data_IF_494678348660
#
_entry.id   IF_494678348660
#
_cell.length_a   1.000
_cell.length_b   1.000
_cell.length_c   1.000
_cell.angle_alpha   90.00
_cell.angle_beta   90.00
_cell.angle_gamma   90.00
#
_symmetry.space_group_name_H-M   'P 1'
#
loop_
_entity.id
_entity.type
_entity.pdbx_description
1 polymer ?
#
# COMPACT_ATOMS: atom_id res chain seq x y z
N UNK A 1 21.01 3.26 14.64
CA UNK A 1 20.31 2.85 13.50
C UNK A 1 20.74 4.11 12.41
N UNK A 2 21.08 4.21 11.14
CA UNK A 2 21.72 4.89 10.28
C UNK A 2 20.77 5.94 9.93
N UNK A 3 21.11 7.02 10.04
CA UNK A 3 20.16 8.35 9.65
C UNK A 3 19.74 8.12 8.00
N UNK A 4 18.47 7.80 7.82
CA UNK A 4 18.01 7.80 6.47
C UNK A 4 17.85 9.36 5.73
N UNK A 5 18.32 10.05 4.67
CA UNK A 5 18.65 10.52 4.23
C UNK A 5 17.25 11.45 2.84
N UNK A 6 17.91 12.75 2.62
CA UNK A 6 17.03 12.70 1.37
C UNK A 6 17.88 11.84 0.18
N UNK A 7 17.30 11.13 -0.78
CA UNK A 7 17.30 10.07 -2.04
C UNK A 7 17.86 8.89 -1.79
N UNK A 8 17.60 8.52 -0.18
CA UNK A 8 17.63 7.38 0.15
C UNK A 8 16.48 6.54 -0.25
N UNK A 9 16.24 5.22 -0.97
CA UNK A 9 15.42 4.68 -1.13
C UNK A 9 14.82 3.68 -0.03
N UNK A 10 14.06 3.71 0.53
CA UNK A 10 12.98 2.75 1.63
C UNK A 10 11.79 1.98 0.99
N UNK A 11 11.64 1.40 2.22
CA UNK A 11 10.31 0.65 2.38
C UNK A 11 9.69 2.02 3.46
N UNK A 12 8.18 1.82 2.98
CA UNK A 12 7.77 2.80 4.01
C UNK A 12 5.64 1.65 4.23
N UNK A 13 5.37 2.14 5.35
CA UNK A 13 4.29 1.29 5.51
C UNK A 13 3.11 2.99 5.85
N UNK A 14 1.73 3.03 4.55
CA UNK A 14 0.94 4.06 4.98
C UNK A 14 -0.34 3.20 4.77
N UNK A 15 -0.90 3.48 5.81
CA UNK A 15 -2.57 2.83 6.17
C UNK A 15 -2.76 1.54 5.42
N UNK A 16 -1.95 0.67 6.07
CA UNK A 16 -2.26 -0.94 5.99
C UNK A 16 -1.19 -1.29 4.26
N UNK A 17 -1.08 -0.15 3.47
CA UNK A 17 -0.07 -0.93 2.28
C UNK A 17 1.19 -0.51 2.70
N UNK A 18 2.26 -1.48 1.95
CA UNK A 18 3.30 -0.97 1.99
C UNK A 18 4.20 -0.89 0.19
N UNK A 19 4.91 0.36 0.96
CA UNK A 19 5.41 1.01 -1.13
C UNK A 19 6.90 0.89 -0.74
N UNK A 20 8.17 0.87 -1.73
CA UNK A 20 8.99 1.53 -1.85
C UNK A 20 9.07 2.99 -2.45
N UNK A 21 9.73 3.82 -2.08
CA UNK A 21 9.98 4.70 -2.35
C UNK A 21 11.07 5.28 -2.60
N UNK A 22 11.20 6.64 -2.25
CA UNK A 22 12.70 7.79 -2.56
C UNK A 22 12.24 8.73 -1.64
N UNK A 23 13.32 8.89 -0.24
CA UNK A 23 12.83 9.69 0.48
C UNK A 23 13.17 11.74 -0.12
N UNK A 24 12.29 12.36 0.10
CA UNK A 24 12.44 13.66 -0.80
C UNK A 24 12.72 15.05 -0.09
N UNK A 25 11.90 14.40 1.41
CA UNK A 25 12.06 15.72 2.81
C UNK A 25 12.13 14.65 4.15
N UNK A 26 13.15 15.40 4.92
CA UNK A 26 13.16 15.01 6.24
C UNK A 26 12.56 15.61 7.24
N UNK A 27 11.26 15.57 8.35
CA UNK A 27 10.59 16.39 8.95
C UNK A 27 11.24 15.62 10.50
N UNK A 28 10.50 16.60 11.41
CA UNK A 28 10.82 15.53 12.62
C UNK A 28 10.72 14.53 12.74
N UNK A 29 9.05 14.90 12.71
CA UNK A 29 8.46 12.71 12.89
C UNK A 29 8.19 12.07 12.01
N UNK A 30 8.53 12.21 10.86
CA UNK A 30 8.08 11.62 8.80
C UNK A 30 9.48 11.94 8.26
N UNK A 31 9.00 11.12 7.35
CA UNK A 31 9.55 11.14 5.97
C UNK A 31 8.90 11.42 4.79
N UNK A 32 8.87 12.36 4.11
CA UNK A 32 8.43 12.42 3.06
C UNK A 32 8.66 11.34 2.12
N UNK A 33 7.63 10.86 0.96
CA UNK A 33 8.61 9.87 0.64
C UNK A 33 7.68 9.67 -0.72
N UNK A 34 8.23 9.53 -1.94
CA UNK A 34 7.90 9.54 -3.37
C UNK A 34 7.60 8.15 -3.88
N UNK A 35 6.64 7.52 -3.38
CA UNK A 35 6.54 6.11 -3.93
C UNK A 35 6.74 5.97 -5.52
N UNK A 36 7.88 4.79 -5.57
CA UNK A 36 8.51 4.13 -7.04
C UNK A 36 7.19 2.51 -6.89
N UNK A 37 7.43 2.40 -5.94
CA UNK A 37 6.57 0.33 -6.31
C UNK A 37 5.52 0.36 -5.00
N UNK A 38 5.13 -0.76 -5.56
CA UNK A 38 3.90 -0.91 -4.10
C UNK A 38 4.34 -2.63 -3.71
N UNK A 39 4.47 -2.83 -2.64
CA UNK A 39 5.04 -3.98 -2.30
C UNK A 39 3.29 -5.04 -1.14
N UNK A 40 2.77 -3.94 -0.56
CA UNK A 40 1.23 -4.25 -0.79
C UNK A 40 0.34 -3.99 -0.57
N UNK A 41 -0.39 -4.29 -1.48
CA UNK A 41 -1.71 -3.08 -1.41
C UNK A 41 -2.52 -3.19 0.10
N UNK A 42 -3.18 -2.07 -0.48
CA UNK A 42 -3.69 -1.72 1.32
C UNK A 42 -5.34 -2.67 1.61
N UNK A 43 -5.57 -2.96 2.73
CA UNK A 43 -7.04 -3.59 3.28
C UNK A 43 -8.23 -2.92 2.84
N UNK A 44 -8.62 -3.44 2.37
CA UNK A 44 -9.82 -2.72 2.22
C UNK A 44 -10.97 -3.23 3.12
N UNK A 45 -12.09 -2.17 3.33
CA UNK A 45 -13.04 -1.60 4.09
C UNK A 45 -12.09 -0.65 5.50
N UNK A 46 -13.10 -0.34 6.60
CA UNK A 46 -12.14 0.11 7.93
C UNK A 46 -10.96 0.00 8.21
N UNK A 47 -10.33 1.07 8.69
CA UNK A 47 -8.95 0.55 9.28
C UNK A 47 -9.16 0.56 10.94
N UNK A 48 -10.15 0.91 11.27
CA UNK A 48 -10.56 1.38 12.70
C UNK A 48 -11.09 0.02 13.46
N UNK A 49 -11.76 -0.46 12.33
CA UNK A 49 -12.45 -1.74 12.32
C UNK A 49 -11.72 -3.48 11.36
N UNK A 50 -11.35 -3.37 11.99
CA UNK A 50 -10.67 -4.55 10.66
C UNK A 50 -11.17 -5.81 10.64
N UNK A 51 -10.94 -6.29 9.31
CA UNK A 51 -12.22 -7.09 9.01
C UNK A 51 -13.67 -7.24 9.85
N UNK A 52 -14.07 -6.19 9.95
CA UNK A 52 -15.50 -6.02 10.33
C UNK A 52 -16.29 -5.67 9.01
N UNK A 53 -17.32 -5.98 8.87
CA UNK A 53 -18.62 -5.63 7.73
C UNK A 53 -20.04 -4.78 8.28
N UNK A 54 -20.01 -5.29 9.55
CA UNK A 54 -20.99 -4.32 10.23
C UNK A 54 -20.77 -2.98 10.88
N UNK A 55 -20.17 -1.95 9.53
CA UNK A 55 -19.24 -0.90 9.61
C UNK A 55 -20.55 0.00 8.32
N UNK A 56 -20.63 1.22 9.26
CA UNK A 56 -21.63 2.68 8.13
C UNK A 56 -20.88 2.01 6.46
N UNK A 57 -20.00 2.44 6.32
CA UNK A 57 -19.43 2.25 4.65
C UNK A 57 -18.33 1.11 4.91
N UNK A 58 -17.98 0.12 4.11
CA UNK A 58 -17.31 -0.66 3.68
C UNK A 58 -16.31 0.24 2.54
N UNK A 59 -15.14 0.58 2.88
CA UNK A 59 -14.50 1.79 1.76
C UNK A 59 -13.67 0.94 1.02
N UNK A 60 -13.79 1.23 -0.43
CA UNK A 60 -12.68 0.82 -1.31
C UNK A 60 -11.23 1.79 -0.85
N UNK A 61 -10.04 1.17 -0.83
CA UNK A 61 -9.13 1.86 -0.24
C UNK A 61 -7.65 1.36 -2.08
N UNK A 62 -7.37 3.07 -2.52
CA UNK A 62 -6.58 2.53 -3.27
C UNK A 62 -5.50 2.85 -2.80
N UNK A 63 -4.31 1.66 -3.68
CA UNK A 63 -2.76 2.08 -3.61
C UNK A 63 -2.48 3.62 -3.78
N UNK A 64 -1.65 4.10 -3.07
CA UNK A 64 -0.97 5.38 -3.24
C UNK A 64 -0.24 5.16 -4.90
N UNK A 65 -0.67 6.76 -5.47
CA UNK A 65 -0.14 6.29 -6.75
C UNK A 65 1.67 6.36 -6.97
N UNK A 66 2.00 5.98 -8.48
CA UNK A 66 3.43 6.25 -8.88
C UNK A 66 3.37 8.06 -8.64
N UNK A 67 5.10 8.16 -7.93
CA UNK A 67 5.19 9.57 -7.53
C UNK A 67 4.58 10.13 -6.82
N UNK A 68 3.10 9.42 -6.04
CA UNK A 68 2.67 10.01 -4.82
C UNK A 68 3.87 10.63 -3.65
N UNK A 69 3.67 11.82 -3.30
CA UNK A 69 4.28 12.10 -2.10
C UNK A 69 3.56 12.27 -0.82
N UNK A 70 3.99 11.52 0.17
CA UNK A 70 2.84 10.89 1.60
C UNK A 70 4.16 11.41 2.59
N UNK A 71 3.53 11.50 3.55
CA UNK A 71 4.13 11.83 5.24
C UNK A 71 4.55 10.20 5.68
N UNK A 72 5.39 9.67 5.92
CA UNK A 72 4.97 8.40 6.80
C UNK A 72 5.87 8.46 8.17
N UNK A 73 5.48 8.14 9.42
CA UNK A 73 6.11 8.19 10.46
C UNK A 73 7.67 7.51 10.46
N UNK A 74 8.46 8.17 10.90
CA UNK A 74 10.04 7.76 11.06
C UNK A 74 9.99 6.22 11.33
N UNK A 75 9.03 5.83 12.43
CA UNK A 75 9.19 4.22 12.78
C UNK A 75 8.71 3.69 12.02
N UNK A 76 7.56 3.78 10.95
CA UNK A 76 7.13 3.20 9.70
C UNK A 76 8.24 2.88 8.36
N UNK A 77 9.18 3.28 8.66
CA UNK A 77 10.52 3.47 7.45
C UNK A 77 11.27 2.73 8.09
N UNK A 78 11.82 2.14 6.60
CA UNK A 78 13.00 0.81 6.82
C UNK A 78 13.94 1.34 5.66
N UNK A 79 15.08 1.56 5.29
CA UNK A 79 16.32 1.61 4.80
C UNK A 79 15.82 0.35 3.41
N UNK A 80 15.95 0.25 2.08
CA UNK A 80 15.52 -0.83 1.00
C UNK A 80 16.84 -0.85 0.60
N UNK A 81 17.41 -2.22 0.51
CA UNK A 81 18.39 -1.94 -0.66
C UNK A 81 18.24 -3.60 -1.55
N UNK A 82 18.17 -3.09 -2.46
CA UNK A 82 17.09 -4.49 -3.82
C UNK A 82 16.20 -3.77 -4.55
N UNK A 83 16.21 -4.35 -5.25
CA UNK A 83 15.69 -4.42 -7.03
C UNK A 83 14.55 -3.68 -6.66
N UNK A 84 14.01 -2.34 -7.21
CA UNK A 84 12.88 -1.53 -7.58
C UNK A 84 12.16 -2.03 -8.43
N UNK A 85 10.97 -2.76 -8.50
CA UNK A 85 10.18 -3.18 -9.68
C UNK A 85 9.80 -1.69 -10.39
N UNK A 86 9.13 -2.34 -11.51
CA UNK A 86 7.66 -1.50 -11.85
C UNK A 86 6.42 -1.17 -11.37
N UNK A 87 6.30 0.06 -11.38
CA UNK A 87 5.37 0.64 -10.59
C UNK A 87 3.91 -0.25 -11.16
N UNK A 88 3.63 0.02 -12.45
CA UNK A 88 2.52 -1.06 -12.96
C UNK A 88 3.02 -2.87 -12.49
N UNK A 89 4.01 -3.67 -12.75
CA UNK A 89 4.23 -4.68 -12.13
C UNK A 89 4.11 -4.73 -10.77
N UNK A 90 4.65 -4.22 -9.99
CA UNK A 90 4.18 -4.20 -8.96
C UNK A 90 3.23 -3.86 -8.10
N UNK A 91 2.33 -2.98 -8.52
CA UNK A 91 1.15 -2.87 -8.03
C UNK A 91 0.17 -4.57 -8.46
N UNK A 92 -0.09 -4.78 -9.76
CA UNK A 92 -0.46 -5.92 -9.90
C UNK A 92 0.11 -7.12 -9.20
N UNK A 93 0.97 -7.35 -8.94
CA UNK A 93 1.19 -8.57 -8.06
C UNK A 93 0.95 -8.46 -6.47
N UNK A 94 1.18 -7.12 -6.40
CA UNK A 94 0.68 -6.86 -4.59
C UNK A 94 -0.89 -6.96 -4.56
N UNK A 95 -1.82 -6.76 -6.07
CA UNK A 95 -2.77 -6.77 -5.95
C UNK A 95 -3.49 -8.52 -6.04
N UNK A 96 -2.76 -8.93 -6.61
CA UNK A 96 -2.99 -10.94 -7.28
C UNK A 96 -2.86 -11.04 -5.60
N UNK A 97 -1.48 -10.88 -5.32
CA UNK A 97 -1.50 -11.47 -3.36
C UNK A 97 -2.25 -11.05 -2.52
N UNK A 98 -2.86 -10.22 -2.45
CA UNK A 98 -3.91 -9.74 -2.15
C UNK A 98 -5.24 -10.38 -2.22
N UNK A 99 -5.60 -10.78 -3.56
CA UNK A 99 -6.73 -11.19 -3.54
C UNK A 99 -6.65 -13.22 -3.78
N UNK A 100 -5.38 -13.46 -3.96
CA UNK A 100 -5.05 -14.99 -3.61
C UNK A 100 -5.32 -15.18 -2.19
N UNK A 101 -4.64 -14.17 -1.26
CA UNK A 101 -5.22 -14.27 0.30
C UNK A 101 -6.33 -14.23 0.70
N UNK A 102 -7.58 -13.74 0.28
CA UNK A 102 -9.05 -13.91 0.50
C UNK A 102 -9.19 -14.93 -0.42
N UNK A 103 -9.09 -15.66 -1.26
CA UNK A 103 -9.92 -16.35 -2.41
C UNK A 103 -10.64 -17.64 -1.67
N UNK A 104 -9.91 -18.31 -0.88
CA UNK A 104 -10.68 -19.54 0.63
C UNK A 104 -11.61 -18.69 1.49
N UNK A 105 -11.49 -17.43 1.46
CA UNK A 105 -12.23 -17.10 3.20
C UNK A 105 -13.76 -16.75 2.54
N UNK A 106 -14.49 -17.09 3.24
CA UNK A 106 -15.80 -17.11 2.88
C UNK A 106 -16.84 -16.40 4.18
N UNK A 107 -15.70 -15.30 4.43
CA UNK A 107 -16.59 -13.79 4.93
C UNK A 107 -17.10 -13.45 4.23
N UNK A 108 -18.17 -12.22 4.82
CA UNK A 108 -18.13 -11.26 4.26
C UNK A 108 -17.13 -9.99 3.97
N UNK A 109 -16.50 -9.74 4.60
CA UNK A 109 -15.36 -9.16 4.42
C UNK A 109 -14.59 -9.59 3.25
N UNK A 110 -13.83 -11.00 3.37
CA UNK A 110 -13.29 -10.91 2.02
C UNK A 110 -13.90 -11.14 0.66
N UNK A 111 -15.03 -11.23 0.57
CA UNK A 111 -15.97 -11.26 -0.34
C UNK A 111 -16.04 -9.67 -0.95
N UNK A 112 -15.96 -8.88 0.11
CA UNK A 112 -16.48 -7.41 -0.68
C UNK A 112 -15.27 -6.82 -0.80
N UNK A 113 -13.84 -7.39 -0.13
CA UNK A 113 -12.82 -7.16 -0.82
C UNK A 113 -12.06 -7.82 -1.74
N UNK A 114 -12.66 -8.40 -2.34
CA UNK A 114 -12.72 -9.60 -3.95
C UNK A 114 -13.43 -8.20 -4.72
N UNK A 115 -14.67 -8.08 -4.37
CA UNK A 115 -15.46 -7.11 -5.12
C UNK A 115 -14.83 -5.79 -5.42
N UNK A 116 -13.86 -4.89 -4.42
CA UNK A 116 -13.19 -4.17 -4.58
C UNK A 116 -12.14 -4.10 -4.98
N UNK A 117 -11.36 -5.05 -5.58
CA UNK A 117 -10.03 -5.62 -6.11
C UNK A 117 -10.37 -5.66 -7.37
N UNK A 118 -11.08 -6.23 -8.35
CA UNK A 118 -11.66 -6.65 -9.02
C UNK A 118 -11.88 -5.16 -9.59
N UNK A 119 -12.72 -4.48 -8.95
CA UNK A 119 -13.59 -3.02 -9.40
C UNK A 119 -11.96 -1.96 -9.57
N UNK A 120 -11.04 -1.58 -8.42
CA UNK A 120 -9.52 -1.56 -8.58
C UNK A 120 -8.87 -2.09 -9.74
N UNK A 121 -8.29 -3.05 -9.85
CA UNK A 121 -7.58 -3.87 -11.18
C UNK A 121 -8.28 -2.89 -12.13
N UNK A 122 -9.44 -2.93 -12.61
CA UNK A 122 -9.95 -2.42 -14.13
C UNK A 122 -9.72 -0.32 -14.01
N UNK A 123 -9.60 -0.31 -12.52
CA UNK A 123 -9.46 1.28 -12.71
C UNK A 123 -7.91 1.74 -12.84
N UNK A 124 -7.09 0.89 -12.42
CA UNK A 124 -5.56 0.81 -12.41
C UNK A 124 -5.06 0.51 -13.60
N UNK A 125 -6.05 -0.31 -14.55
CA UNK A 125 -5.59 -0.40 -16.14
C UNK A 125 -4.30 -1.56 -16.31
N UNK A 126 -4.64 -2.63 -15.06
CA UNK A 126 -3.53 -3.64 -14.98
C UNK A 126 -4.32 -4.92 -15.49
N UNK A 127 -5.93 -4.71 -15.81
CA UNK A 127 -6.68 -5.59 -17.23
C UNK A 127 -6.31 -5.13 -19.01
#
# INVERSE_FOLDING_TARGET
MEEIKVGAIVTGIYKTGKYIGEVTDVRPMHYLVKVKAVLKHPQQGDLHAPKEVDVPLFHERRSLAFHEQTNIPKNMVKPYVGEVLDYKDSLRMALDTATEALKDDNSLWAKKSLENFSVLEKDYKLS
#
